data_IF_940725565666
#
_entry.id   IF_940725565666
#
_cell.length_a   1.000
_cell.length_b   1.000
_cell.length_c   1.000
_cell.angle_alpha   90.00
_cell.angle_beta   90.00
_cell.angle_gamma   90.00
#
_symmetry.space_group_name_H-M   'P 1'
#
loop_
_entity.id
_entity.type
_entity.pdbx_description
1 polymer ?
#
# COMPACT_ATOMS: atom_id res chain seq x y z
N UNK A 1 -14.90 47.89 36.94
CA UNK A 1 -15.15 46.95 36.05
C UNK A 1 -14.66 46.07 35.66
N UNK A 2 -14.00 44.43 36.50
CA UNK A 2 -13.59 43.49 36.09
C UNK A 2 -13.72 42.61 34.84
N UNK A 3 -12.98 42.59 33.76
CA UNK A 3 -13.40 41.52 33.10
C UNK A 3 -12.99 40.23 33.77
N UNK A 4 -13.78 39.61 34.07
CA UNK A 4 -13.97 38.02 34.06
C UNK A 4 -13.37 37.22 33.25
N UNK A 5 -12.09 36.77 33.13
CA UNK A 5 -11.71 35.83 31.76
C UNK A 5 -12.81 34.40 31.84
N UNK A 6 -12.75 33.61 30.53
CA UNK A 6 -13.90 32.43 30.87
C UNK A 6 -12.48 31.52 31.89
N UNK A 7 -13.21 31.08 32.68
CA UNK A 7 -12.79 29.61 33.57
C UNK A 7 -12.21 28.68 32.87
N UNK A 8 -10.86 28.63 33.13
CA UNK A 8 -10.00 27.42 32.45
C UNK A 8 -11.06 25.84 32.30
N UNK A 9 -11.01 25.46 31.60
CA UNK A 9 -11.07 24.53 31.39
C UNK A 9 -10.65 22.81 31.64
N UNK A 10 -11.07 22.52 32.95
CA UNK A 10 -9.83 21.13 33.26
C UNK A 10 -9.98 20.18 32.46
N UNK A 11 -9.06 19.53 31.77
CA UNK A 11 -9.60 18.33 30.80
C UNK A 11 -10.05 17.16 31.97
N UNK A 12 -10.75 16.38 31.50
CA UNK A 12 -11.60 15.23 31.89
C UNK A 12 -10.36 14.07 32.07
N UNK A 13 -10.26 13.68 33.42
CA UNK A 13 -9.52 12.67 33.86
C UNK A 13 -10.20 11.46 33.73
N UNK A 14 -9.74 10.82 32.59
CA UNK A 14 -10.34 9.50 31.80
C UNK A 14 -9.82 8.35 32.77
N UNK A 15 -10.30 7.40 33.60
CA UNK A 15 -9.74 6.65 34.36
C UNK A 15 -8.89 5.72 33.64
N UNK A 16 -7.62 5.90 34.33
CA UNK A 16 -6.34 5.12 33.20
C UNK A 16 -6.51 3.33 33.09
N UNK A 17 -7.43 2.67 33.88
CA UNK A 17 -7.51 1.38 33.97
C UNK A 17 -8.50 1.19 33.43
N UNK A 18 -9.32 1.83 32.73
CA UNK A 18 -10.72 1.17 31.67
C UNK A 18 -10.01 1.94 29.93
N UNK A 19 -9.18 2.57 30.10
CA UNK A 19 -8.39 3.30 28.70
C UNK A 19 -7.47 2.21 28.24
N UNK A 20 -6.82 1.44 28.98
CA UNK A 20 -5.55 0.37 29.20
C UNK A 20 -6.25 -0.76 28.51
N UNK A 21 -7.36 -1.26 28.94
CA UNK A 21 -8.31 -2.37 28.52
C UNK A 21 -9.00 -2.52 27.07
N UNK A 22 -9.62 -1.24 26.58
CA UNK A 22 -10.00 -0.92 25.82
C UNK A 22 -9.02 -0.27 24.35
N UNK A 23 -8.01 -0.05 24.44
CA UNK A 23 -6.86 -0.23 23.53
C UNK A 23 -5.96 -1.39 23.04
N UNK A 24 -5.71 -2.53 24.43
CA UNK A 24 -5.44 -3.63 24.22
C UNK A 24 -6.50 -4.26 23.60
N UNK A 25 -7.63 -4.06 23.61
CA UNK A 25 -8.83 -5.36 23.12
C UNK A 25 -8.93 -4.57 21.46
N UNK A 26 -8.59 -3.43 20.95
CA UNK A 26 -8.20 -2.89 19.35
C UNK A 26 -7.34 -3.27 18.65
N UNK A 27 -5.96 -3.20 19.56
CA UNK A 27 -4.58 -3.29 19.23
C UNK A 27 -4.42 -4.81 19.10
N UNK A 28 -4.73 -6.03 20.13
CA UNK A 28 -4.66 -7.07 19.82
C UNK A 28 -5.16 -7.76 18.24
N UNK A 29 -6.30 -7.66 17.59
CA UNK A 29 -6.72 -7.75 16.06
C UNK A 29 -5.41 -7.29 15.07
N UNK A 30 -5.30 -5.80 15.45
CA UNK A 30 -4.46 -5.04 14.88
C UNK A 30 -2.88 -5.79 14.54
N UNK A 31 -2.28 -6.04 16.05
CA UNK A 31 -1.16 -6.56 16.04
C UNK A 31 -1.23 -7.85 14.83
N UNK A 32 -2.23 -8.55 14.84
CA UNK A 32 -2.69 -10.25 14.47
C UNK A 32 -2.47 -9.57 12.90
N UNK A 33 -3.14 -8.81 12.23
CA UNK A 33 -3.30 -8.39 11.15
C UNK A 33 -1.56 -7.82 10.56
N UNK A 34 -1.04 -7.54 11.42
CA UNK A 34 0.45 -6.87 10.71
C UNK A 34 0.97 -8.23 10.70
N UNK A 35 1.13 -8.97 11.57
CA UNK A 35 2.23 -10.33 11.60
C UNK A 35 1.40 -11.18 10.33
N UNK A 36 0.28 -11.61 10.25
CA UNK A 36 0.04 -12.23 9.10
C UNK A 36 -0.01 -10.80 7.96
N UNK A 37 0.36 -10.37 7.25
CA UNK A 37 0.77 -9.38 6.53
C UNK A 37 2.28 -9.18 6.13
N UNK A 38 3.19 -9.54 7.45
CA UNK A 38 4.35 -9.58 7.13
C UNK A 38 4.55 -11.06 6.79
N UNK A 39 4.10 -12.06 7.14
CA UNK A 39 4.10 -13.73 6.85
C UNK A 39 4.29 -14.00 5.47
N UNK A 40 3.05 -13.13 4.98
CA UNK A 40 2.42 -12.81 3.46
C UNK A 40 3.87 -12.77 2.93
N UNK A 41 4.19 -11.88 2.80
CA UNK A 41 5.30 -11.07 2.44
C UNK A 41 6.94 -12.09 2.41
N UNK A 42 7.19 -13.04 3.43
CA UNK A 42 8.45 -13.71 3.66
C UNK A 42 7.69 -15.08 3.14
N UNK A 43 6.19 -15.25 2.94
CA UNK A 43 5.89 -16.75 2.10
C UNK A 43 5.98 -16.04 0.66
N UNK A 44 5.37 -15.19 0.06
CA UNK A 44 5.59 -15.08 -1.17
C UNK A 44 7.14 -14.86 -2.10
N UNK A 45 8.22 -14.15 -1.00
CA UNK A 45 9.37 -14.22 -1.20
C UNK A 45 10.21 -15.77 -1.34
N UNK A 46 10.09 -16.62 -0.49
CA UNK A 46 10.03 -17.86 -0.23
C UNK A 46 9.56 -18.90 -1.00
N UNK A 47 8.35 -18.72 -2.00
CA UNK A 47 7.70 -19.37 -3.00
C UNK A 47 8.73 -18.76 -4.21
N UNK A 48 8.64 -17.40 -4.31
CA UNK A 48 9.42 -16.93 -5.27
C UNK A 48 11.32 -17.33 -5.24
N UNK A 49 11.84 -17.64 -4.25
CA UNK A 49 12.98 -18.34 -4.43
C UNK A 49 13.38 -19.83 -4.86
N UNK A 50 12.12 -20.10 -4.94
CA UNK A 50 12.54 -21.48 -5.41
C UNK A 50 12.28 -21.77 -6.89
N UNK A 51 11.77 -21.28 -7.77
CA UNK A 51 11.16 -21.36 -9.33
C UNK A 51 12.95 -21.20 -9.76
N UNK A 52 14.11 -20.56 -9.59
CA UNK A 52 15.41 -20.93 -9.87
C UNK A 52 15.92 -19.51 -10.19
N UNK A 53 17.36 -19.56 -10.17
CA UNK A 53 18.18 -18.19 -10.17
C UNK A 53 18.34 -17.18 -11.01
N UNK A 54 17.93 -17.26 -12.15
CA UNK A 54 17.40 -16.95 -13.36
C UNK A 54 16.08 -15.77 -13.48
N UNK A 55 15.14 -16.79 -12.54
CA UNK A 55 14.25 -15.73 -12.43
C UNK A 55 13.85 -15.29 -11.16
N UNK A 56 14.86 -15.72 -10.29
CA UNK A 56 15.12 -15.23 -9.35
C UNK A 56 15.71 -13.45 -8.94
N UNK A 57 16.38 -13.04 -10.42
CA UNK A 57 16.90 -11.77 -10.65
C UNK A 57 15.98 -10.84 -11.17
N UNK A 58 15.01 -12.01 -12.42
CA UNK A 58 13.84 -10.76 -12.82
C UNK A 58 12.74 -10.29 -12.00
N UNK A 59 12.84 -11.79 -11.11
CA UNK A 59 11.48 -11.25 -9.98
C UNK A 59 11.41 -10.52 -8.34
N UNK A 60 13.03 -10.24 -8.85
CA UNK A 60 13.38 -9.73 -7.54
C UNK A 60 13.16 -7.53 -7.99
N UNK A 61 13.84 -7.83 -9.52
CA UNK A 61 13.34 -6.13 -10.46
C UNK A 61 11.65 -6.43 -10.83
N UNK A 62 10.57 -7.28 -10.19
CA UNK A 62 9.49 -7.20 -10.56
C UNK A 62 9.12 -7.13 -8.70
N UNK A 63 9.49 -7.52 -8.05
CA UNK A 63 9.26 -7.63 -6.84
C UNK A 63 9.38 -5.96 -6.26
N UNK A 64 10.29 -5.45 -6.38
CA UNK A 64 10.55 -3.63 -6.20
C UNK A 64 9.63 -2.85 -6.85
N UNK A 65 9.37 -3.51 -8.35
CA UNK A 65 8.03 -2.82 -8.98
C UNK A 65 6.61 -2.89 -8.11
N UNK A 66 6.41 -4.07 -8.14
CA UNK A 66 5.21 -4.61 -7.01
C UNK A 66 5.06 -3.73 -5.85
N UNK A 67 6.08 -3.29 -4.75
CA UNK A 67 6.09 -2.94 -3.38
C UNK A 67 6.09 -1.31 -3.65
N UNK A 68 6.50 -0.91 -5.29
CA UNK A 68 5.99 0.51 -5.22
C UNK A 68 4.76 0.88 -5.62
N UNK A 69 4.46 -0.38 -6.22
CA UNK A 69 3.03 -0.11 -6.71
C UNK A 69 1.75 -0.65 -5.48
N UNK A 70 1.94 -1.21 -4.74
CA UNK A 70 1.48 -1.75 -3.52
C UNK A 70 1.66 -0.24 -2.48
N UNK A 71 2.79 0.63 -2.48
CA UNK A 71 2.49 1.26 -1.50
C UNK A 71 1.97 2.72 -2.03
N UNK A 72 1.97 2.90 -3.17
CA UNK A 72 0.76 3.97 -3.56
C UNK A 72 -0.81 3.66 -3.34
N UNK A 73 -1.26 2.52 -3.96
CA UNK A 73 -2.57 1.78 -3.06
C UNK A 73 -2.49 2.00 -1.81
N UNK A 74 -2.10 1.11 -0.48
CA UNK A 74 -1.36 1.40 0.80
C UNK A 74 -1.39 2.94 1.44
N UNK A 75 -1.49 3.78 0.61
CA UNK A 75 -0.61 5.07 0.92
C UNK A 75 -2.01 5.99 1.23
N UNK A 76 -2.90 5.09 -0.12
CA UNK A 76 -4.81 5.91 -0.59
C UNK A 76 -5.32 5.44 0.25
N UNK A 77 -4.79 4.17 0.63
CA UNK A 77 -6.09 2.99 1.66
C UNK A 77 -5.83 4.38 3.40
N UNK A 78 -4.90 3.95 3.47
CA UNK A 78 -4.53 5.01 5.35
C UNK A 78 -4.79 6.13 5.24
N UNK A 79 -4.98 6.74 4.07
CA UNK A 79 -5.19 8.67 3.76
C UNK A 79 -6.97 8.49 4.13
N UNK A 80 -7.55 7.36 3.48
CA UNK A 80 -8.80 7.49 3.64
C UNK A 80 -9.42 6.56 4.59
N UNK A 81 -8.78 6.14 5.55
CA UNK A 81 -9.18 5.68 6.93
C UNK A 81 -8.92 7.00 7.83
N UNK A 82 -8.52 7.76 7.67
CA UNK A 82 -7.69 9.13 8.50
C UNK A 82 -8.61 10.32 8.36
N UNK A 83 -8.95 10.56 7.03
CA UNK A 83 -9.93 11.30 7.00
C UNK A 83 -11.55 10.75 7.42
N UNK A 84 -11.97 9.58 7.11
CA UNK A 84 -13.25 9.11 7.70
C UNK A 84 -13.09 8.98 9.33
N UNK A 85 -11.93 8.51 10.32
CA UNK A 85 -11.97 8.52 11.83
C UNK A 85 -12.19 10.04 11.80
N UNK A 86 -11.69 10.79 11.24
CA UNK A 86 -11.85 12.42 11.50
C UNK A 86 -12.96 12.69 11.24
N UNK A 87 -14.07 12.53 10.09
CA UNK A 87 -15.10 13.10 9.94
C UNK A 87 -16.21 12.24 10.84
N UNK A 88 -15.89 11.23 11.12
CA UNK A 88 -16.85 10.01 12.15
C UNK A 88 -16.64 10.52 13.60
N UNK A 89 -15.09 11.16 14.07
CA UNK A 89 -15.07 11.95 15.14
C UNK A 89 -15.86 13.23 15.40
N UNK A 90 -16.05 13.54 14.11
CA UNK A 90 -17.43 14.94 13.85
C UNK A 90 -18.87 14.55 14.27
N UNK A 91 -18.59 13.06 14.17
CA UNK A 91 -20.66 13.16 14.21
C UNK A 91 -21.26 13.49 12.28
N UNK A 92 -20.46 13.99 11.16
CA UNK A 92 -20.80 14.56 10.05
C UNK A 92 -21.02 12.96 8.80
N UNK A 93 -22.12 12.40 9.19
CA UNK A 93 -22.13 11.43 8.35
C UNK A 93 -22.08 11.60 6.49
N UNK A 94 -21.96 13.08 6.75
CA UNK A 94 -22.40 13.24 5.16
C UNK A 94 -20.87 13.62 4.19
N UNK A 95 -19.56 14.23 5.23
CA UNK A 95 -18.45 14.19 4.73
C UNK A 95 -17.67 12.73 5.14
N UNK A 96 -18.53 11.90 5.65
CA UNK A 96 -17.76 10.06 5.36
C UNK A 96 -17.93 9.65 3.83
N UNK A 97 -19.29 10.37 3.71
CA UNK A 97 -19.67 9.75 2.38
C UNK A 97 -19.07 10.12 0.73
N UNK A 98 -18.14 11.65 1.25
CA UNK A 98 -17.52 12.90 0.34
C UNK A 98 -16.35 11.92 0.48
N UNK A 99 -15.93 11.64 1.30
CA UNK A 99 -14.39 10.88 1.70
C UNK A 99 -13.84 9.91 0.88
N UNK A 100 -15.14 9.06 1.07
CA UNK A 100 -15.45 7.42 0.35
C UNK A 100 -15.14 7.55 -0.78
N UNK A 101 -16.72 8.33 -1.80
CA UNK A 101 -16.13 8.76 -2.91
C UNK A 101 -15.21 9.52 -3.59
N UNK A 102 -14.31 10.30 -3.01
CA UNK A 102 -13.21 11.43 -3.59
C UNK A 102 -12.14 10.00 -3.46
N UNK A 103 -11.75 9.12 -3.00
CA UNK A 103 -10.91 8.19 -2.49
C UNK A 103 -10.94 7.12 -3.35
N UNK A 104 -12.22 6.93 -3.58
CA UNK A 104 -12.89 5.82 -4.41
C UNK A 104 -12.63 6.50 -6.03
N UNK A 105 -12.68 7.55 -6.37
CA UNK A 105 -12.46 8.41 -7.56
C UNK A 105 -10.71 8.43 -8.20
N UNK A 106 -10.16 8.55 -6.84
CA UNK A 106 -8.34 9.13 -6.77
C UNK A 106 -7.67 7.15 -6.74
N UNK A 107 -8.62 6.26 -6.28
CA UNK A 107 -8.02 4.91 -6.30
C UNK A 107 -8.11 4.73 -7.77
N UNK A 108 -9.43 4.85 -8.27
CA UNK A 108 -10.05 4.49 -9.73
C UNK A 108 -8.87 5.23 -11.18
N UNK A 109 -8.47 6.12 -10.45
CA UNK A 109 -7.67 6.93 -11.56
C UNK A 109 -6.23 6.16 -11.67
N UNK A 110 -5.66 6.19 -9.99
CA UNK A 110 -4.32 5.21 -9.88
C UNK A 110 -4.49 4.14 -10.57
N UNK A 111 -5.69 3.21 -10.42
CA UNK A 111 -5.71 2.09 -11.03
C UNK A 111 -5.04 2.08 -12.37
N UNK A 112 -6.03 2.87 -13.03
CA UNK A 112 -5.71 3.35 -14.36
C UNK A 112 -4.08 3.69 -14.83
N UNK A 113 -3.69 4.51 -14.00
CA UNK A 113 -2.08 4.31 -14.29
C UNK A 113 -1.18 3.26 -14.03
N UNK A 114 -1.50 2.88 -13.42
CA UNK A 114 -0.59 1.39 -12.64
C UNK A 114 -1.06 0.25 -13.60
N UNK A 115 -2.32 0.42 -14.39
CA UNK A 115 -2.33 -0.74 -15.58
C UNK A 115 -1.37 -0.26 -16.87
N UNK A 116 -1.20 1.10 -17.28
CA UNK A 116 -0.35 1.49 -18.14
C UNK A 116 0.81 1.11 -17.90
N UNK A 117 1.23 1.17 -16.66
CA UNK A 117 2.56 0.65 -16.36
C UNK A 117 3.62 -0.08 -16.54
N UNK A 118 3.13 -1.36 -16.60
CA UNK A 118 4.19 -2.51 -17.04
C UNK A 118 3.98 -2.48 -18.24
N UNK A 119 3.53 -1.55 -19.37
CA UNK A 119 3.33 -1.53 -20.75
C UNK A 119 4.47 -0.59 -21.44
N UNK A 120 4.72 0.62 -20.52
CA UNK A 120 5.33 1.56 -20.54
C UNK A 120 6.81 1.13 -20.41
N UNK A 121 6.73 -0.07 -19.01
CA UNK A 121 8.24 -0.01 -18.92
C UNK A 121 8.79 -1.43 -19.75
N UNK A 122 7.97 -2.37 -20.42
CA UNK A 122 8.24 -3.18 -21.15
C UNK A 122 8.61 -2.51 -22.49
N UNK A 123 8.46 -1.56 -23.10
CA UNK A 123 8.41 -0.53 -24.42
C UNK A 123 9.72 0.09 -23.62
N UNK A 124 10.04 0.67 -23.16
CA UNK A 124 11.53 1.46 -22.32
C UNK A 124 12.55 0.56 -22.13
N UNK A 125 12.02 -0.31 -21.62
CA UNK A 125 13.46 -2.05 -21.70
C UNK A 125 13.73 -2.51 -23.16
N UNK A 126 12.96 -2.40 -24.09
CA UNK A 126 13.06 -2.93 -25.31
C UNK A 126 13.94 -1.86 -25.79
N UNK A 127 14.20 -0.51 -25.69
CA UNK A 127 14.44 0.78 -26.54
C UNK A 127 15.96 0.33 -25.79
N UNK A 128 15.83 0.42 -24.48
CA UNK A 128 17.30 0.30 -23.66
C UNK A 128 17.92 -0.93 -23.79
N UNK A 129 17.67 -2.24 -24.69
CA UNK A 129 18.38 -3.11 -24.62
C UNK A 129 19.38 -2.74 -25.67
N UNK A 130 20.87 -2.57 -25.72
CA UNK A 130 21.55 -2.36 -26.38
C UNK A 130 21.82 -3.78 -27.40
N UNK A 131 21.46 -3.33 -28.97
CA UNK A 131 21.38 -4.06 -29.99
C UNK A 131 23.29 -4.75 -30.14
N UNK A 132 24.07 -4.92 -28.44
CA UNK A 132 25.24 -5.67 -28.82
C UNK A 132 25.39 -6.97 -28.43
N UNK A 133 25.45 -7.90 -29.54
CA UNK A 133 25.76 -9.38 -28.94
C UNK A 133 26.90 -9.92 -28.04
N UNK A 134 26.32 -10.40 -27.11
CA UNK A 134 27.29 -11.50 -26.82
C UNK A 134 25.73 -12.45 -26.04
N UNK A 135 25.34 -13.46 -26.27
CA UNK A 135 24.67 -14.62 -25.67
C UNK A 135 23.23 -15.12 -25.60
N UNK A 136 22.48 -13.43 -25.90
CA UNK A 136 20.85 -13.47 -25.33
C UNK A 136 20.38 -13.53 -26.44
N UNK A 137 20.47 -13.05 -27.83
CA UNK A 137 19.91 -13.49 -29.20
C UNK A 137 19.12 -14.74 -29.70
N UNK A 138 20.31 -15.71 -29.37
CA UNK A 138 20.04 -17.04 -29.65
C UNK A 138 18.95 -17.70 -28.79
N UNK A 139 19.21 -17.72 -27.76
CA UNK A 139 17.76 -17.93 -27.12
C UNK A 139 16.30 -17.59 -26.93
N UNK A 140 16.31 -16.02 -27.39
CA UNK A 140 15.14 -15.75 -27.39
C UNK A 140 14.34 -15.81 -28.40
N UNK A 141 14.90 -17.12 -29.33
CA UNK A 141 14.10 -17.45 -30.74
C UNK A 141 13.76 -19.11 -30.28
N UNK A 142 14.18 -19.60 -29.99
CA UNK A 142 13.58 -20.46 -28.94
C UNK A 142 11.96 -20.35 -27.87
N UNK A 143 12.12 -19.41 -27.34
CA UNK A 143 11.12 -19.57 -26.49
C UNK A 143 9.86 -18.74 -26.71
N UNK A 144 9.62 -18.25 -28.24
CA UNK A 144 8.86 -17.82 -28.84
C UNK A 144 8.04 -18.86 -29.76
N UNK A 145 8.50 -20.08 -29.57
CA UNK A 145 8.03 -20.82 -30.44
C UNK A 145 7.13 -22.24 -29.35
N UNK A 146 7.17 -21.93 -28.09
CA UNK A 146 6.83 -23.06 -26.89
C UNK A 146 5.28 -21.87 -25.85
N UNK A 147 5.07 -20.53 -26.94
CA UNK A 147 3.90 -20.08 -26.39
C UNK A 147 3.08 -19.26 -27.02
#
# INVERSE_FOLDING_TARGET
>A
METSLPSETTPPRWGQTGLTRQVAFLAGPLILQNLSQTLLGVVDTFFVSRIGTEALAAVGLASVMFFAVMMLFRGTANSTVAFVGRAHGERDNAKIGVAVWRSLNMVAWLSLLVLVMPWLFTQIMAYAAPADGSTVGVLSTRYLQIR
#
